data_IF_625341753157
#
_entry.id   IF_625341753157
#
_cell.length_a   1.000
_cell.length_b   1.000
_cell.length_c   1.000
_cell.angle_alpha   90.00
_cell.angle_beta   90.00
_cell.angle_gamma   90.00
#
_symmetry.space_group_name_H-M   'P 1'
#
loop_
_entity.id
_entity.type
_entity.pdbx_description
1 polymer ?
#
# COMPACT_ATOMS: atom_id res chain seq x y z
N UNK A 1 -5.26 -21.77 -23.67
CA UNK A 1 -5.35 -20.18 -23.36
C UNK A 1 -5.71 -19.84 -21.83
N UNK A 2 -4.78 -20.79 -20.50
CA UNK A 2 -5.38 -20.32 -19.65
C UNK A 2 -5.69 -18.93 -18.92
N UNK A 3 -7.12 -18.97 -18.69
CA UNK A 3 -7.30 -17.46 -17.97
C UNK A 3 -6.64 -17.00 -16.85
N UNK A 4 -5.80 -15.53 -16.99
CA UNK A 4 -5.02 -15.22 -16.07
C UNK A 4 -5.69 -14.53 -14.62
N UNK A 5 -7.21 -15.50 -14.50
CA UNK A 5 -7.80 -14.94 -13.25
C UNK A 5 -7.38 -15.42 -12.12
N UNK A 6 -6.28 -16.06 -11.97
CA UNK A 6 -5.63 -16.62 -10.57
C UNK A 6 -4.37 -15.77 -10.65
N UNK A 7 -3.93 -14.66 -10.93
CA UNK A 7 -2.72 -14.17 -10.89
C UNK A 7 -3.02 -12.16 -10.03
N UNK A 8 -3.84 -12.57 -9.24
CA UNK A 8 -4.53 -11.22 -8.48
C UNK A 8 -4.26 -11.73 -7.16
N UNK A 9 -4.18 -10.66 -6.14
CA UNK A 9 -4.68 -10.16 -4.95
C UNK A 9 -6.18 -10.22 -5.04
N UNK A 10 -6.67 -11.22 -4.18
CA UNK A 10 -8.41 -11.36 -3.57
C UNK A 10 -8.49 -10.56 -2.47
N UNK A 11 -7.74 -10.47 -1.40
CA UNK A 11 -7.91 -9.97 0.03
C UNK A 11 -6.28 -9.38 0.36
N UNK A 12 -7.02 -8.32 0.80
CA UNK A 12 -5.56 -7.33 1.58
C UNK A 12 -6.26 -7.18 2.98
N UNK A 13 -5.08 -7.48 3.78
CA UNK A 13 -5.70 -7.49 5.35
C UNK A 13 -4.48 -6.05 6.33
N UNK A 14 -5.03 -5.90 7.00
CA UNK A 14 -3.91 -5.28 8.03
C UNK A 14 -3.86 -5.66 9.08
N UNK A 15 -2.45 -5.97 10.12
CA UNK A 15 -2.66 -6.09 11.08
C UNK A 15 -2.68 -5.21 12.18
N UNK A 16 -4.24 -5.02 12.93
CA UNK A 16 -4.41 -3.94 13.90
C UNK A 16 -4.06 -4.40 14.85
N UNK A 17 -3.08 -4.93 15.40
CA UNK A 17 -2.18 -4.51 16.78
C UNK A 17 -0.80 -4.03 16.15
N UNK A 18 -0.25 -4.21 15.31
CA UNK A 18 0.92 -3.49 14.75
C UNK A 18 0.42 -2.46 13.59
N UNK A 19 -0.65 -2.09 12.98
CA UNK A 19 -1.25 -1.13 11.97
C UNK A 19 -2.17 -0.62 12.87
N UNK A 20 -2.28 0.31 13.43
CA UNK A 20 -3.31 1.08 14.35
C UNK A 20 -4.31 1.61 13.27
N UNK A 21 -5.58 1.63 13.87
CA UNK A 21 -7.07 1.68 13.32
C UNK A 21 -6.16 3.93 13.04
N UNK A 22 -7.33 4.13 12.23
CA UNK A 22 -7.33 5.76 12.07
C UNK A 22 -8.56 6.02 12.89
N UNK A 23 -8.86 7.21 12.11
CA UNK A 23 -10.13 8.26 12.33
C UNK A 23 -11.02 7.69 11.66
N UNK A 24 -12.61 7.77 11.43
CA UNK A 24 -13.39 7.07 10.51
C UNK A 24 -13.59 7.51 9.23
N UNK A 25 -12.41 8.68 9.05
CA UNK A 25 -12.70 9.36 7.32
C UNK A 25 -11.30 8.21 6.79
N UNK A 26 -9.99 8.33 7.71
CA UNK A 26 -9.28 7.61 6.94
C UNK A 26 -9.34 5.94 7.08
N UNK A 27 -10.16 5.80 7.75
CA UNK A 27 -10.58 4.21 7.96
C UNK A 27 -11.37 4.03 6.34
N UNK A 28 -12.32 4.74 5.84
CA UNK A 28 -13.04 4.65 5.10
C UNK A 28 -12.54 4.87 3.86
N UNK A 29 -11.31 5.68 3.86
CA UNK A 29 -10.20 5.87 2.31
C UNK A 29 -9.55 4.66 2.58
N UNK A 30 -8.95 4.14 3.69
CA UNK A 30 -8.53 2.89 3.64
C UNK A 30 -8.90 2.03 2.79
N UNK A 31 -10.56 1.37 3.49
CA UNK A 31 -11.31 0.51 2.20
C UNK A 31 -11.81 0.66 1.25
N UNK A 32 -11.38 2.34 0.72
CA UNK A 32 -11.74 2.43 -0.54
C UNK A 32 -10.20 1.92 -1.43
N UNK A 33 -9.47 2.44 -0.96
CA UNK A 33 -7.97 2.08 -1.15
C UNK A 33 -7.64 0.68 -1.65
N UNK A 34 -8.37 -0.30 -0.47
CA UNK A 34 -8.26 -1.69 -0.80
C UNK A 34 -8.94 -2.29 -1.94
N UNK A 35 -10.33 -1.38 -1.61
CA UNK A 35 -11.16 -2.23 -2.45
C UNK A 35 -11.00 -1.97 -4.23
N UNK A 36 -10.58 -0.53 -4.41
CA UNK A 36 -9.81 -0.28 -5.59
C UNK A 36 -8.69 -1.22 -5.77
N UNK A 37 -7.68 -1.93 -4.85
CA UNK A 37 -6.54 -2.38 -5.17
C UNK A 37 -7.49 -4.00 -5.50
N UNK A 38 -8.49 -4.17 -4.73
CA UNK A 38 -8.66 -5.68 -4.67
C UNK A 38 -9.21 -6.02 -6.30
N UNK A 39 -9.83 -4.11 -6.53
CA UNK A 39 -10.44 -4.87 -8.02
C UNK A 39 -9.16 -5.04 -9.39
N UNK A 40 -8.63 -3.63 -9.38
CA UNK A 40 -7.86 -3.67 -10.69
C UNK A 40 -6.32 -4.49 -10.29
N UNK A 41 -6.00 -5.01 -9.47
CA UNK A 41 -4.40 -5.14 -9.46
C UNK A 41 -4.13 -6.43 -10.10
N UNK A 42 -3.13 -6.63 -10.70
CA UNK A 42 -2.24 -8.12 -11.58
C UNK A 42 -1.26 -7.96 -10.24
N UNK A 43 -1.33 -9.09 -9.52
CA UNK A 43 0.03 -10.13 -8.52
C UNK A 43 0.07 -11.09 -9.54
N UNK A 44 1.39 -11.67 -8.54
CA UNK A 44 2.23 -12.93 -8.83
C UNK A 44 3.52 -13.10 -8.41
N UNK A 45 3.63 -14.25 -7.25
CA UNK A 45 4.81 -14.46 -7.03
C UNK A 45 5.66 -15.50 -8.30
N UNK A 46 6.66 -14.54 -8.01
CA UNK A 46 8.16 -15.08 -8.66
C UNK A 46 8.38 -16.46 -8.93
N UNK A 47 8.51 -17.48 -9.75
CA UNK A 47 8.47 -18.86 -9.41
C UNK A 47 7.45 -19.91 -8.72
N UNK A 48 6.05 -18.99 -8.93
CA UNK A 48 4.92 -19.61 -8.71
C UNK A 48 3.87 -19.93 -9.42
N UNK A 49 3.56 -20.61 -10.03
CA UNK A 49 2.49 -20.72 -11.37
C UNK A 49 0.69 -20.85 -10.97
N UNK A 50 0.42 -20.47 -9.47
CA UNK A 50 -0.50 -20.46 -8.65
C UNK A 50 -1.11 -19.24 -8.65
N UNK A 51 -1.86 -19.23 -7.80
CA UNK A 51 -2.99 -17.63 -7.24
C UNK A 51 -4.58 -18.36 -7.18
N UNK A 52 -5.73 -17.72 -6.59
CA UNK A 52 -5.65 -16.11 -6.50
C UNK A 52 -4.71 -15.89 -4.92
N UNK A 53 -4.08 -14.93 -4.72
CA UNK A 53 -3.84 -14.76 -3.41
C UNK A 53 -4.25 -13.69 -2.07
N UNK A 54 -4.19 -14.05 -1.13
CA UNK A 54 -4.27 -13.41 0.17
C UNK A 54 -3.08 -12.61 0.58
N UNK A 55 -3.40 -11.61 0.90
CA UNK A 55 -2.09 -10.23 1.46
C UNK A 55 -2.71 -10.06 2.55
N UNK A 56 -1.67 -10.43 3.71
CA UNK A 56 -1.71 -9.67 4.96
C UNK A 56 -0.26 -8.64 4.97
N UNK A 57 -0.52 -7.39 5.07
CA UNK A 57 0.31 -6.52 5.26
C UNK A 57 0.36 -6.33 7.44
N UNK A 58 1.48 -6.17 7.79
CA UNK A 58 2.04 -5.43 9.00
C UNK A 58 3.30 -4.92 9.08
N UNK A 59 3.76 -4.53 10.72
CA UNK A 59 4.94 -3.83 10.84
C UNK A 59 5.31 -4.77 11.96
N UNK A 60 6.46 -5.15 11.83
CA UNK A 60 7.68 -5.28 13.00
C UNK A 60 9.13 -4.68 13.23
N UNK A 61 9.24 -3.82 14.37
CA UNK A 61 10.57 -3.19 14.65
C UNK A 61 10.58 -2.39 13.01
N UNK A 62 9.90 -1.60 13.14
CA UNK A 62 9.80 -0.65 11.87
C UNK A 62 10.15 -1.41 10.31
N UNK A 63 10.10 -2.48 10.30
CA UNK A 63 9.65 -3.51 8.64
C UNK A 63 8.49 -3.46 8.69
N UNK A 64 8.43 -3.25 7.11
CA UNK A 64 6.91 -3.97 6.88
C UNK A 64 6.82 -5.24 6.25
N UNK A 65 5.91 -6.10 6.93
CA UNK A 65 5.72 -7.32 6.21
C UNK A 65 4.50 -7.73 5.04
N UNK A 66 5.22 -8.15 4.57
CA UNK A 66 4.00 -8.62 3.15
C UNK A 66 4.22 -10.34 3.56
N UNK A 67 2.88 -10.57 4.44
CA UNK A 67 2.67 -12.35 4.66
C UNK A 67 1.46 -12.75 3.11
N UNK A 68 2.11 -13.42 1.98
CA UNK A 68 1.13 -13.56 1.14
C UNK A 68 1.14 -15.49 1.23
N UNK A 69 -0.16 -15.41 1.06
CA UNK A 69 -0.94 -17.05 1.01
C UNK A 69 -1.71 -17.09 0.34
N UNK A 70 -2.32 -18.71 0.11
CA UNK A 70 -3.40 -18.70 -1.14
C UNK A 70 -4.57 -18.59 -0.92
N UNK A 71 -5.52 -19.31 -1.28
CA UNK A 71 -7.07 -18.76 -1.33
C UNK A 71 -7.57 -19.67 -0.31
N UNK A 72 -6.58 -20.83 -0.18
CA UNK A 72 -7.19 -21.51 1.36
C UNK A 72 -6.52 -21.41 2.98
N UNK A 73 -5.82 -20.00 2.46
CA UNK A 73 -5.13 -19.26 3.59
C UNK A 73 -3.92 -20.28 4.12
N UNK A 74 -3.23 -21.26 3.37
CA UNK A 74 -1.63 -21.19 3.48
C UNK A 74 -1.06 -19.97 3.10
N UNK A 75 0.13 -19.79 3.90
CA UNK A 75 0.88 -19.14 3.79
C UNK A 75 2.35 -19.76 2.94
N UNK A 76 2.40 -18.78 1.79
CA UNK A 76 3.03 -19.11 0.11
C UNK A 76 4.87 -18.84 0.62
N UNK A 77 4.82 -17.69 1.18
CA UNK A 77 6.06 -16.65 1.50
C UNK A 77 5.74 -15.22 1.95
N UNK A 78 6.82 -15.20 3.31
CA UNK A 78 6.49 -13.62 3.58
C UNK A 78 7.84 -12.36 3.26
N UNK A 79 7.65 -11.43 2.60
CA UNK A 79 8.70 -10.55 2.38
C UNK A 79 8.98 -9.26 3.40
N UNK A 80 9.96 -9.45 3.80
CA UNK A 80 10.51 -8.45 5.37
C UNK A 80 10.88 -7.20 4.29
N UNK A 81 10.69 -5.85 4.51
CA UNK A 81 10.93 -4.91 3.61
C UNK A 81 11.51 -3.82 5.20
N UNK A 82 12.85 -3.00 5.00
CA UNK A 82 13.20 -1.99 5.99
C UNK A 82 12.25 -0.95 5.68
N UNK A 83 11.78 -0.12 7.01
CA UNK A 83 11.26 1.17 6.34
C UNK A 83 12.19 2.26 6.60
N UNK A 84 13.61 2.00 6.78
CA UNK A 84 14.38 3.16 6.98
C UNK A 84 14.82 3.73 5.32
N UNK A 85 14.41 3.53 4.46
CA UNK A 85 14.55 4.02 2.70
C UNK A 85 13.37 4.86 2.66
N UNK A 86 11.79 4.83 3.77
CA UNK A 86 10.94 5.09 3.28
C UNK A 86 10.75 6.68 4.04
N UNK A 87 11.88 6.77 5.26
CA UNK A 87 11.28 7.96 6.46
C UNK A 87 11.37 8.88 5.85
N UNK A 88 12.38 9.67 4.65
CA UNK A 88 11.85 11.16 4.14
C UNK A 88 10.52 10.75 3.62
N UNK A 89 10.58 10.26 2.58
CA UNK A 89 9.21 10.16 1.86
C UNK A 89 8.23 10.21 3.08
N UNK A 90 7.61 9.42 3.70
CA UNK A 90 6.78 9.34 5.08
C UNK A 90 7.22 10.37 6.14
N UNK A 91 8.15 11.47 6.23
CA UNK A 91 8.65 12.12 6.96
C UNK A 91 7.54 13.80 5.95
N UNK A 92 8.08 13.61 4.88
CA UNK A 92 7.16 14.80 3.69
C UNK A 92 6.35 14.75 4.01
N UNK A 93 5.33 13.53 4.07
CA UNK A 93 4.14 13.21 3.68
C UNK A 93 3.38 13.41 4.70
N UNK A 94 3.77 13.25 6.12
CA UNK A 94 3.22 14.39 7.20
C UNK A 94 3.53 15.67 7.39
N UNK A 95 4.04 16.55 6.76
CA UNK A 95 4.24 17.56 6.10
C UNK A 95 3.33 18.28 5.78
N UNK A 96 3.02 17.39 4.57
CA UNK A 96 1.79 17.69 3.55
C UNK A 96 0.54 17.72 4.10
N UNK A 97 0.29 16.52 4.81
CA UNK A 97 -0.98 16.82 5.90
C UNK A 97 -0.96 17.83 6.26
N UNK A 98 -0.26 17.99 7.39
CA UNK A 98 0.08 19.85 8.23
C UNK A 98 -0.85 20.18 7.47
N UNK A 99 0.05 21.04 6.37
CA UNK A 99 0.03 21.87 5.68
C UNK A 99 -1.48 21.97 4.71
N UNK A 100 -1.90 21.02 4.62
CA UNK A 100 -3.30 20.38 4.11
C UNK A 100 -4.23 20.69 5.30
N UNK A 101 -4.12 20.56 6.19
CA UNK A 101 -5.44 20.71 7.30
C UNK A 101 -5.15 22.52 7.72
N UNK A 102 -3.97 22.93 8.10
CA UNK A 102 -4.28 24.20 7.75
C UNK A 102 -4.40 25.14 6.81
N UNK A 103 -4.86 24.53 5.64
CA UNK A 103 -4.97 25.26 4.43
C UNK A 103 -6.15 25.21 4.06
N UNK A 104 -6.96 23.70 4.23
CA UNK A 104 -8.46 23.55 3.81
C UNK A 104 -9.47 24.47 4.63
N UNK A 105 -9.76 25.25 5.30
CA UNK A 105 -10.77 26.26 6.01
C UNK A 105 -10.74 27.14 5.25
N UNK A 106 -9.57 28.23 4.77
CA UNK A 106 -9.34 29.38 4.40
C UNK A 106 -8.43 29.34 3.27
N UNK A 107 -7.87 28.47 2.72
CA UNK A 107 -6.93 28.93 1.49
C UNK A 107 -7.86 28.78 0.10
N UNK A 108 -7.04 29.72 -0.86
CA UNK A 108 -8.14 29.39 -2.50
C UNK A 108 -7.44 28.02 -3.26
N UNK A 109 -8.63 27.64 -3.49
CA UNK A 109 -8.99 25.95 -4.52
C UNK A 109 -7.08 25.92 -5.14
N UNK A 110 -6.31 27.24 -5.80
CA UNK A 110 -5.04 26.73 -6.34
C UNK A 110 -4.16 26.42 -5.05
N UNK A 111 -3.94 26.55 -3.82
CA UNK A 111 -3.19 26.34 -2.83
C UNK A 111 -4.42 25.21 -2.44
N UNK A 112 -4.99 24.49 -2.44
CA UNK A 112 -5.25 23.17 -2.16
C UNK A 112 -4.92 22.56 -3.09
N UNK A 113 -4.61 22.66 -4.49
CA UNK A 113 -4.82 22.01 -5.25
C UNK A 113 -2.96 21.30 -5.27
N UNK A 114 -2.33 22.72 -5.17
CA UNK A 114 -0.70 22.65 -5.42
C UNK A 114 -0.48 21.69 -4.15
N UNK A 115 -1.06 21.40 -3.24
CA UNK A 115 -0.96 20.63 -1.84
C UNK A 115 -0.90 19.50 -2.23
N UNK A 116 -2.42 19.08 -3.01
CA UNK A 116 -2.86 17.64 -3.58
C UNK A 116 -1.99 17.34 -4.84
N UNK A 117 -1.35 17.80 -5.58
CA UNK A 117 -0.52 17.76 -6.33
C UNK A 117 0.89 17.32 -5.62
N UNK A 118 1.82 18.08 -4.82
CA UNK A 118 2.82 17.49 -3.85
C UNK A 118 2.34 15.98 -3.21
N UNK A 119 1.40 15.68 -2.20
CA UNK A 119 0.46 14.63 -2.39
C UNK A 119 0.75 13.41 -2.78
N UNK A 120 0.08 13.62 -4.00
CA UNK A 120 0.34 12.58 -4.95
C UNK A 120 1.43 12.32 -5.84
N UNK A 121 2.39 13.25 -5.70
CA UNK A 121 3.97 13.23 -6.22
C UNK A 121 4.87 12.48 -5.46
N UNK A 122 4.75 12.14 -3.34
CA UNK A 122 4.97 11.58 -2.48
C UNK A 122 4.70 10.09 -2.58
N UNK A 123 2.90 9.93 -2.63
CA UNK A 123 2.70 8.69 -2.81
C UNK A 123 3.58 7.65 -4.36
N UNK A 124 3.37 8.71 -5.51
CA UNK A 124 4.08 8.03 -5.88
C UNK A 124 5.73 7.68 -6.27
N UNK A 125 6.32 8.46 -5.50
CA UNK A 125 7.37 8.36 -5.21
C UNK A 125 7.82 6.73 -4.27
N UNK A 126 6.97 7.04 -3.39
CA UNK A 126 6.72 5.63 -2.28
C UNK A 126 6.22 4.55 -2.99
N UNK A 127 5.36 4.45 -3.98
CA UNK A 127 4.97 3.05 -4.30
C UNK A 127 6.45 2.99 -5.59
N UNK A 128 6.77 3.59 -6.07
CA UNK A 128 8.38 2.87 -6.94
C UNK A 128 9.10 2.70 -6.15
N UNK A 129 9.67 3.04 -5.26
CA UNK A 129 10.09 2.70 -4.38
C UNK A 129 9.61 1.56 -3.68
N UNK A 130 8.51 1.41 -3.27
CA UNK A 130 8.30 -0.58 -2.82
C UNK A 130 8.10 -1.43 -4.22
N UNK A 131 7.69 -0.46 -5.40
CA UNK A 131 8.34 -1.92 -6.63
C UNK A 131 9.76 -2.19 -6.42
N UNK A 132 10.85 -1.22 -6.54
CA UNK A 132 11.68 -1.52 -6.48
C UNK A 132 12.27 -2.16 -5.66
N UNK A 133 11.85 -2.45 -3.89
CA UNK A 133 12.22 -3.31 -2.78
C UNK A 133 11.35 -4.48 -3.20
N UNK A 134 10.92 -4.74 -4.21
CA UNK A 134 9.99 -6.02 -4.03
C UNK A 134 10.18 -6.32 -5.92
N UNK A 135 10.95 -5.53 -6.63
CA UNK A 135 11.49 -6.61 -7.57
C UNK A 135 12.03 -8.20 -7.52
N UNK A 136 12.05 -8.81 -8.09
CA UNK A 136 12.70 -10.11 -8.31
C UNK A 136 11.92 -11.25 -7.00
N UNK A 137 10.71 -10.59 -6.50
CA UNK A 137 9.89 -11.26 -5.45
C UNK A 137 8.45 -11.63 -5.96
N UNK A 138 7.99 -10.57 -6.47
CA UNK A 138 6.47 -10.56 -6.99
C UNK A 138 6.81 -9.76 -8.91
N UNK A 139 5.65 -10.43 -9.28
CA UNK A 139 5.39 -9.45 -10.31
C UNK A 139 3.83 -8.54 -10.86
N UNK A 140 3.96 -7.29 -10.82
CA UNK A 140 2.79 -6.55 -10.71
C UNK A 140 2.53 -5.35 -12.26
#
# INVERSE_FOLDING_TARGET
MESNESKRLISVTLDENSIGRGSADQEHERAIAIYDLIEENSFALIGHHGGPYELLISLVDAKLVFKICDAEGVCLVTHILSLTPFRRILKDYFMICESYYAAIRHATPSRIEAIDMGRRGLHNEGAQLLLERLKGKIDT
#
